data_IF_203934198270
#
_entry.id   IF_203934198270
#
_cell.length_a   1.000
_cell.length_b   1.000
_cell.length_c   1.000
_cell.angle_alpha   90.00
_cell.angle_beta   90.00
_cell.angle_gamma   90.00
#
_symmetry.space_group_name_H-M   'P 1'
#
loop_
_entity.id
_entity.type
_entity.pdbx_description
1 polymer ?
#
# COMPACT_ATOMS: atom_id res chain seq x y z
N UNK A 1 -2.89 -8.05 -21.73
CA UNK A 1 -1.85 -8.03 -21.21
C UNK A 1 -1.75 -7.33 -19.64
N UNK A 2 -0.84 -8.19 -18.63
CA UNK A 2 -0.60 -7.49 -17.57
C UNK A 2 -0.04 -6.65 -17.42
N UNK A 3 0.13 -5.20 -16.81
CA UNK A 3 1.34 -4.96 -16.16
C UNK A 3 0.99 -4.55 -14.95
N UNK A 4 2.61 -5.00 -14.71
CA UNK A 4 2.99 -4.83 -13.03
C UNK A 4 4.44 -3.29 -13.08
N UNK A 5 3.51 -2.56 -11.83
CA UNK A 5 4.68 -1.43 -11.71
C UNK A 5 5.44 -1.58 -9.99
N UNK A 6 6.24 -1.57 -9.56
CA UNK A 6 6.70 -1.55 -8.39
C UNK A 6 7.41 -2.98 -7.44
N UNK A 7 7.72 -3.48 -8.82
CA UNK A 7 8.10 -4.69 -9.26
C UNK A 7 9.70 -4.64 -8.51
N UNK A 8 10.35 -3.97 -7.96
CA UNK A 8 11.53 -3.95 -7.27
C UNK A 8 11.22 -3.63 -5.33
N UNK A 9 9.78 -3.29 -5.10
CA UNK A 9 9.53 -3.12 -3.64
C UNK A 9 8.91 -4.48 -2.86
N UNK A 10 8.52 -4.26 -1.59
CA UNK A 10 7.59 -5.91 -1.12
C UNK A 10 6.74 -5.95 -1.41
N UNK A 11 5.64 -5.03 -2.09
CA UNK A 11 4.39 -5.28 -2.61
C UNK A 11 4.31 -5.80 -3.44
N UNK A 12 5.42 -5.18 -4.75
CA UNK A 12 4.96 -5.26 -6.26
C UNK A 12 5.56 -6.53 -6.43
N UNK A 13 6.80 -7.20 -6.27
CA UNK A 13 7.41 -8.04 -6.06
C UNK A 13 7.27 -9.35 -5.63
N UNK A 14 6.51 -8.92 -4.66
CA UNK A 14 5.14 -10.37 -4.08
C UNK A 14 4.12 -10.68 -5.32
N UNK A 15 3.18 -9.58 -6.03
CA UNK A 15 2.46 -9.79 -7.06
C UNK A 15 3.09 -10.46 -8.06
N UNK A 16 4.43 -9.99 -8.63
CA UNK A 16 4.81 -10.66 -9.33
C UNK A 16 4.93 -11.73 -9.56
N UNK A 17 5.67 -12.22 -8.07
CA UNK A 17 6.08 -13.96 -7.69
C UNK A 17 4.63 -14.63 -7.97
N UNK A 18 3.47 -14.17 -7.51
CA UNK A 18 2.24 -14.59 -7.49
C UNK A 18 1.59 -15.07 -8.58
N UNK A 19 1.80 -13.83 -9.79
CA UNK A 19 1.28 -14.14 -10.85
C UNK A 19 2.04 -14.70 -11.86
N UNK A 20 3.14 -15.13 -11.53
CA UNK A 20 4.63 -15.80 -12.52
C UNK A 20 4.07 -17.58 -11.76
N UNK A 21 3.74 -17.44 -10.66
CA UNK A 21 3.13 -19.07 -10.52
C UNK A 21 2.13 -19.19 -11.40
N UNK A 22 1.19 -18.15 -10.94
CA UNK A 22 -0.05 -19.08 -12.60
C UNK A 22 0.63 -19.24 -13.50
N UNK A 23 1.91 -18.73 -14.39
CA UNK A 23 2.37 -19.05 -15.53
C UNK A 23 1.80 -17.84 -16.65
N UNK A 24 0.99 -17.30 -15.83
CA UNK A 24 0.64 -16.06 -16.38
C UNK A 24 1.60 -14.98 -17.20
N UNK A 25 1.89 -14.38 -18.41
CA UNK A 25 2.16 -13.86 -19.03
C UNK A 25 2.23 -12.26 -18.29
N UNK A 26 2.97 -11.81 -18.24
CA UNK A 26 3.47 -10.08 -17.93
C UNK A 26 4.33 -9.15 -17.98
N UNK A 27 3.70 -7.88 -18.03
CA UNK A 27 5.09 -7.00 -18.40
C UNK A 27 5.35 -6.13 -16.83
N UNK A 28 6.93 -6.32 -16.02
CA UNK A 28 7.32 -5.68 -15.40
C UNK A 28 7.80 -4.85 -15.34
N UNK A 29 6.84 -3.63 -14.53
CA UNK A 29 7.94 -2.17 -15.06
C UNK A 29 8.57 -1.55 -13.58
N UNK A 30 9.44 -1.35 -13.49
CA UNK A 30 10.47 -0.57 -12.62
C UNK A 30 11.59 0.79 -13.08
N UNK A 31 11.55 1.31 -12.22
CA UNK A 31 12.75 2.71 -12.28
C UNK A 31 14.11 1.82 -12.59
N UNK A 32 14.50 0.54 -11.94
CA UNK A 32 15.54 0.39 -11.92
C UNK A 32 15.49 -1.36 -12.25
N UNK A 33 15.72 -1.64 -13.67
CA UNK A 33 15.26 -3.08 -14.36
C UNK A 33 16.47 -4.03 -13.64
N UNK A 34 17.85 -3.35 -13.56
CA UNK A 34 18.42 -4.23 -12.67
C UNK A 34 18.33 -5.08 -11.69
N UNK A 35 17.23 -4.18 -10.97
CA UNK A 35 17.28 -4.75 -9.38
C UNK A 35 16.06 -5.30 -9.56
N UNK A 36 14.61 -5.90 -10.61
CA UNK A 36 14.22 -6.23 -11.14
C UNK A 36 14.51 -7.97 -10.85
N UNK A 37 13.61 -8.77 -10.53
CA UNK A 37 13.93 -10.14 -10.19
C UNK A 37 12.86 -10.50 -11.84
N UNK A 38 13.95 -11.48 -12.46
CA UNK A 38 13.85 -11.81 -13.73
C UNK A 38 12.79 -12.86 -13.95
N UNK A 39 11.97 -13.20 -14.59
CA UNK A 39 10.63 -14.66 -14.51
C UNK A 39 10.85 -14.64 -16.18
N UNK A 40 10.68 -16.39 -16.31
CA UNK A 40 10.57 -16.41 -17.65
C UNK A 40 9.58 -16.16 -18.67
N UNK A 41 8.26 -15.77 -17.78
CA UNK A 41 7.31 -15.43 -18.09
C UNK A 41 7.10 -13.92 -18.50
N UNK A 42 7.74 -13.16 -17.49
CA UNK A 42 7.99 -11.79 -17.77
C UNK A 42 8.79 -10.88 -18.85
N UNK A 43 8.60 -9.84 -19.17
CA UNK A 43 9.19 -9.26 -19.98
C UNK A 43 9.51 -7.72 -18.87
N UNK A 44 11.03 -7.31 -18.72
CA UNK A 44 10.71 -5.97 -17.98
C UNK A 44 11.17 -4.89 -18.79
N UNK A 45 10.28 -3.73 -18.19
CA UNK A 45 10.91 -2.56 -19.48
C UNK A 45 10.67 -1.53 -18.26
N UNK A 46 11.74 -0.45 -18.54
CA UNK A 46 12.00 0.29 -17.72
C UNK A 46 10.84 1.66 -17.61
N UNK A 47 10.30 2.67 -16.74
CA UNK A 47 9.45 3.19 -16.49
C UNK A 47 9.75 4.33 -15.53
N UNK A 48 9.36 5.75 -15.66
CA UNK A 48 9.44 6.58 -14.43
C UNK A 48 8.18 6.87 -14.33
N UNK A 49 7.52 7.80 -13.12
CA UNK A 49 5.84 8.25 -13.25
C UNK A 49 5.87 8.95 -13.77
N UNK A 50 5.71 9.57 -15.11
CA UNK A 50 5.72 10.46 -16.32
C UNK A 50 4.95 10.51 -17.13
N UNK A 51 4.82 11.36 -18.26
CA UNK A 51 3.97 11.55 -19.53
C UNK A 51 5.24 12.01 -20.31
N UNK A 52 6.44 11.05 -20.52
CA UNK A 52 7.10 10.89 -22.09
C UNK A 52 7.20 9.62 -22.53
N UNK A 53 7.59 10.09 -24.30
CA UNK A 53 7.35 9.28 -25.20
C UNK A 53 7.48 7.67 -24.78
N UNK A 54 8.96 7.50 -24.17
CA UNK A 54 9.37 6.29 -23.63
C UNK A 54 8.35 5.35 -22.55
N UNK A 55 7.83 6.47 -21.83
CA UNK A 55 6.81 5.71 -20.90
C UNK A 55 5.95 5.39 -21.82
N UNK A 56 4.86 5.89 -22.42
CA UNK A 56 4.10 5.51 -22.88
C UNK A 56 3.92 4.65 -24.14
N UNK A 57 5.52 4.12 -24.67
CA UNK A 57 5.57 3.00 -25.49
C UNK A 57 6.29 1.56 -24.60
N UNK A 58 6.56 2.11 -23.21
CA UNK A 58 7.04 1.11 -22.39
C UNK A 58 5.71 0.82 -21.72
N UNK A 59 4.27 1.39 -22.13
CA UNK A 59 3.18 0.81 -21.63
C UNK A 59 2.37 0.41 -22.80
N UNK A 60 2.81 0.18 -23.60
CA UNK A 60 2.01 -0.33 -24.77
C UNK A 60 1.58 -2.19 -24.58
N UNK A 61 0.73 -2.24 -25.70
CA UNK A 61 -0.03 -3.57 -25.12
C UNK A 61 -0.37 -4.25 -24.10
N UNK A 62 -0.20 -3.31 -22.38
CA UNK A 62 -1.15 -3.56 -21.33
C UNK A 62 -2.59 -3.29 -21.60
N UNK A 63 -3.23 -4.12 -21.11
CA UNK A 63 -4.90 -3.83 -20.94
C UNK A 63 -5.38 -3.46 -19.50
N UNK A 64 -4.55 -4.94 -18.50
CA UNK A 64 -4.53 -3.96 -16.90
C UNK A 64 -3.03 -3.48 -16.35
N UNK A 65 -3.13 -2.65 -15.74
CA UNK A 65 -2.31 -2.19 -14.96
C UNK A 65 -2.18 -2.16 -13.66
N UNK A 66 -1.33 -2.95 -12.45
CA UNK A 66 -0.97 -2.44 -11.45
C UNK A 66 -0.39 -1.34 -11.40
N UNK A 67 -0.94 -0.29 -10.38
CA UNK A 67 -0.69 0.81 -10.19
C UNK A 67 -0.35 0.78 -8.71
N UNK A 68 1.23 0.44 -8.14
CA UNK A 68 1.28 0.49 -7.04
C UNK A 68 1.72 2.38 -7.20
N UNK A 69 1.02 2.88 -6.02
CA UNK A 69 1.29 4.12 -5.46
C UNK A 69 2.77 4.34 -5.48
N UNK A 70 3.46 5.49 -5.86
CA UNK A 70 4.73 6.15 -5.95
C UNK A 70 5.28 6.59 -4.80
N UNK A 71 6.57 6.53 -4.27
CA UNK A 71 7.05 6.93 -3.02
C UNK A 71 7.07 8.00 -2.76
N UNK A 72 6.81 8.34 -1.58
CA UNK A 72 6.09 9.72 -0.72
C UNK A 72 7.28 10.96 -1.36
N UNK A 73 6.43 11.90 -1.73
CA UNK A 73 6.95 13.26 -1.64
C UNK A 73 6.21 14.36 -2.05
N UNK A 74 6.41 15.71 -1.75
CA UNK A 74 5.38 16.61 -2.56
C UNK A 74 5.46 16.61 -4.11
N UNK A 75 5.62 16.25 -4.98
CA UNK A 75 5.22 15.99 -6.26
C UNK A 75 4.66 15.24 -6.63
N UNK A 76 4.14 14.18 -5.83
CA UNK A 76 3.84 13.13 -5.44
C UNK A 76 2.14 12.76 -6.61
N UNK A 77 1.59 13.38 -6.37
CA UNK A 77 0.24 13.51 -7.02
C UNK A 77 0.35 14.00 -8.76
N UNK A 78 1.28 14.52 -9.28
CA UNK A 78 1.67 14.84 -9.86
C UNK A 78 2.06 14.26 -10.74
N UNK A 79 3.41 13.55 -10.12
CA UNK A 79 3.73 12.26 -11.14
C UNK A 79 2.79 11.06 -11.36
N UNK A 80 1.74 11.07 -10.47
CA UNK A 80 0.91 10.02 -10.38
C UNK A 80 -0.24 10.23 -11.45
N UNK A 81 -0.77 11.50 -11.86
CA UNK A 81 -1.64 12.13 -12.99
C UNK A 81 -0.66 11.91 -14.02
N UNK A 82 0.67 12.35 -13.86
CA UNK A 82 1.50 12.22 -15.25
C UNK A 82 1.93 11.28 -15.89
N UNK A 83 2.02 9.97 -15.25
CA UNK A 83 1.82 8.76 -15.49
C UNK A 83 0.25 8.17 -15.89
N UNK A 84 -0.77 8.22 -15.31
CA UNK A 84 -1.95 7.87 -15.77
C UNK A 84 -2.56 8.62 -17.43
N UNK A 85 -2.33 9.59 -17.20
CA UNK A 85 -1.82 10.42 -18.51
C UNK A 85 -1.69 9.45 -19.39
N UNK A 86 -0.16 9.27 -19.56
CA UNK A 86 0.83 7.91 -20.18
C UNK A 86 0.12 6.62 -20.56
N UNK A 87 0.21 6.25 -19.66
CA UNK A 87 -1.00 5.09 -18.74
C UNK A 87 -2.76 5.40 -20.74
N UNK A 88 -3.29 6.42 -20.50
CA UNK A 88 -4.14 6.86 -21.25
C UNK A 88 -4.17 6.55 -22.51
N UNK A 89 -3.03 7.59 -23.29
CA UNK A 89 -2.37 7.21 -24.56
C UNK A 89 -1.60 6.10 -25.13
N UNK A 90 -1.16 5.22 -23.88
CA UNK A 90 -0.49 3.86 -24.50
C UNK A 90 -1.76 2.94 -24.49
N UNK A 91 -3.18 3.12 -24.26
CA UNK A 91 -4.34 2.21 -24.60
C UNK A 91 -4.95 1.18 -23.27
N UNK A 92 -3.80 1.58 -22.26
CA UNK A 92 -4.11 0.47 -21.00
C UNK A 92 -5.93 0.85 -20.79
N UNK A 93 -6.34 0.09 -20.13
CA UNK A 93 -7.99 0.03 -20.39
C UNK A 93 -8.38 0.33 -18.45
N UNK A 94 -7.62 -0.53 -17.73
CA UNK A 94 -8.28 -1.27 -16.41
C UNK A 94 -6.91 -0.37 -15.76
N UNK A 95 -7.10 -0.06 -14.42
CA UNK A 95 -5.94 0.48 -13.69
C UNK A 95 -6.58 -0.08 -12.26
N UNK A 96 -5.60 -1.30 -12.21
CA UNK A 96 -5.67 -1.24 -10.47
C UNK A 96 -4.62 -0.49 -9.39
N UNK A 97 -5.48 0.27 -8.41
CA UNK A 97 -4.59 1.17 -7.91
C UNK A 97 -4.38 0.71 -6.57
N UNK A 98 -3.18 0.96 -5.80
CA UNK A 98 -2.82 0.65 -4.22
C UNK A 98 -3.13 1.77 -3.82
N UNK A 99 -4.52 2.20 -3.22
CA UNK A 99 -4.94 3.34 -2.76
C UNK A 99 -4.67 3.21 -1.02
N UNK A 100 -5.47 3.92 -0.25
CA UNK A 100 -5.61 3.81 1.01
C UNK A 100 -6.96 4.04 1.85
N UNK A 101 -6.93 2.91 2.60
CA UNK A 101 -7.83 2.95 3.69
C UNK A 101 -8.50 4.70 4.04
N UNK A 102 -9.96 4.90 3.63
CA UNK A 102 -10.34 6.10 4.08
C UNK A 102 -9.88 7.40 3.26
N UNK A 103 -9.12 6.80 2.25
CA UNK A 103 -8.92 7.84 1.07
C UNK A 103 -10.05 8.82 1.01
N UNK A 104 -9.54 10.50 1.33
CA UNK A 104 -10.10 11.47 1.46
C UNK A 104 -9.88 12.96 1.43
N UNK A 105 -9.88 13.93 0.72
CA UNK A 105 -9.43 14.72 0.36
C UNK A 105 -9.09 15.93 1.87
N UNK A 106 -9.86 15.63 2.96
CA UNK A 106 -9.94 16.45 4.41
C UNK A 106 -9.59 15.37 5.10
N UNK A 107 -9.01 14.26 4.84
CA UNK A 107 -8.23 13.09 5.89
C UNK A 107 -7.47 13.13 6.64
N UNK A 108 -7.56 13.25 7.75
CA UNK A 108 -6.26 13.36 9.01
C UNK A 108 -5.03 13.02 8.39
N UNK A 109 -4.62 11.82 8.17
CA UNK A 109 -3.62 11.24 7.75
C UNK A 109 -3.17 11.86 5.96
N UNK A 110 -2.03 13.29 6.26
CA UNK A 110 -1.79 13.78 5.36
C UNK A 110 -1.71 13.01 3.91
N UNK A 111 -0.89 11.34 3.64
CA UNK A 111 -1.01 10.97 2.46
C UNK A 111 -1.71 10.35 1.99
N UNK A 112 -2.89 10.46 2.63
CA UNK A 112 -4.58 9.91 2.48
C UNK A 112 -4.99 10.58 1.10
N UNK A 113 -5.31 12.01 1.54
CA UNK A 113 -5.32 12.73 0.42
C UNK A 113 -4.99 12.89 -0.90
N UNK A 114 -3.07 12.37 -0.78
CA UNK A 114 -2.96 12.02 -2.42
C UNK A 114 -3.47 10.83 -2.87
N UNK A 115 -3.71 9.78 -2.12
CA UNK A 115 -4.76 8.96 -2.81
C UNK A 115 -6.15 9.17 -3.33
N UNK A 116 -6.98 9.96 -2.47
CA UNK A 116 -7.92 10.65 -3.16
C UNK A 116 -8.07 11.07 -4.23
N UNK A 117 -6.79 12.15 -4.57
CA UNK A 117 -6.66 13.08 -5.58
C UNK A 117 -6.39 11.75 -7.07
N UNK A 118 -6.01 10.62 -6.65
CA UNK A 118 -5.42 10.06 -7.72
C UNK A 118 -6.44 8.75 -7.74
N UNK A 119 -7.65 8.67 -6.45
CA UNK A 119 -8.88 8.33 -7.88
C UNK A 119 -9.61 8.94 -8.24
N UNK A 120 -9.75 10.42 -8.11
CA UNK A 120 -10.54 11.09 -8.63
C UNK A 120 -10.01 10.94 -9.88
N UNK A 121 -8.28 11.16 -10.18
CA UNK A 121 -8.24 11.47 -11.51
C UNK A 121 -8.40 10.34 -12.31
N UNK A 122 -8.52 9.07 -11.79
CA UNK A 122 -8.69 7.56 -12.59
C UNK A 122 -9.75 7.63 -13.03
N UNK A 123 -10.65 7.98 -12.02
CA UNK A 123 -12.34 7.82 -12.79
C UNK A 123 -12.21 9.29 -13.53
N UNK A 124 -11.77 10.64 -13.72
CA UNK A 124 -11.32 11.60 -14.52
C UNK A 124 -11.19 10.99 -15.96
N UNK A 125 -10.24 10.41 -16.71
CA UNK A 125 -9.44 9.66 -17.34
C UNK A 125 -10.91 8.97 -18.30
N UNK A 126 -11.35 8.37 -17.35
CA UNK A 126 -12.59 6.93 -17.76
C UNK A 126 -11.96 5.86 -18.01
N UNK A 127 -10.72 5.90 -17.31
CA UNK A 127 -10.68 4.19 -17.30
C UNK A 127 -11.82 3.61 -16.07
N UNK A 128 -11.45 2.13 -16.46
CA UNK A 128 -12.43 0.99 -15.78
C UNK A 128 -11.00 0.91 -14.29
N UNK A 129 -11.49 0.76 -13.06
CA UNK A 129 -10.74 1.20 -12.14
C UNK A 129 -11.08 -0.17 -11.14
N UNK A 130 -9.84 -0.83 -9.93
CA UNK A 130 -10.16 -1.11 -9.32
C UNK A 130 -9.24 -1.00 -8.20
N UNK A 131 -9.92 -0.01 -7.06
CA UNK A 131 -9.17 0.84 -5.71
C UNK A 131 -8.68 -0.30 -4.78
N UNK A 132 -7.65 -0.75 -4.69
CA UNK A 132 -7.41 -1.51 -3.11
C UNK A 132 -6.86 -0.23 -1.93
N UNK A 133 -7.78 -0.05 -1.38
CA UNK A 133 -7.99 1.13 -0.31
C UNK A 133 -7.28 0.24 0.94
N UNK A 134 -5.99 -0.28 1.10
CA UNK A 134 -5.23 -1.07 1.95
C UNK A 134 -4.86 0.50 3.22
N UNK A 135 -5.39 -0.30 4.53
CA UNK A 135 -5.01 0.36 5.46
C UNK A 135 -3.81 -0.01 5.97
N UNK A 136 -3.30 0.48 7.33
CA UNK A 136 -1.66 0.62 7.28
C UNK A 136 -1.22 -0.81 7.61
N UNK A 137 -0.17 -0.54 7.33
CA UNK A 137 0.54 -2.15 7.20
C UNK A 137 0.78 -3.22 8.61
N UNK A 138 0.22 -3.90 8.82
CA UNK A 138 0.85 -4.99 10.47
C UNK A 138 2.25 -4.65 10.23
N UNK A 139 2.72 -4.82 8.85
CA UNK A 139 4.07 -5.04 9.02
C UNK A 139 5.09 -4.20 9.29
N UNK A 140 4.67 -2.66 9.20
CA UNK A 140 4.98 -1.33 9.21
C UNK A 140 5.24 -1.66 10.76
N UNK A 141 4.19 -1.98 11.75
CA UNK A 141 3.70 -1.96 13.40
C UNK A 141 5.48 -2.70 13.94
N UNK A 142 5.37 -3.95 13.41
CA UNK A 142 6.02 -5.15 13.45
C UNK A 142 7.63 -4.44 13.39
N UNK A 143 7.83 -4.02 12.14
CA UNK A 143 9.03 -3.46 11.84
C UNK A 143 9.84 -2.87 12.73
N UNK A 144 9.01 -1.53 13.24
CA UNK A 144 8.87 -0.45 14.08
C UNK A 144 9.00 -1.14 15.38
N UNK A 145 8.41 -1.75 15.87
CA UNK A 145 8.29 -2.65 17.27
C UNK A 145 9.53 -2.99 17.94
N UNK A 146 10.11 -4.03 16.49
CA UNK A 146 11.06 -4.76 16.46
C UNK A 146 12.82 -3.76 16.51
N UNK A 147 12.56 -2.93 15.74
CA UNK A 147 13.77 -1.91 15.52
C UNK A 147 13.97 -1.26 16.59
N UNK A 148 13.46 -0.54 17.24
CA UNK A 148 12.96 0.06 18.55
C UNK A 148 12.95 0.04 19.63
N UNK A 149 12.24 -1.67 19.87
CA UNK A 149 11.59 -2.03 21.41
C UNK A 149 10.25 -1.02 21.68
N UNK A 150 9.99 -0.47 20.70
CA UNK A 150 9.03 0.43 21.09
C UNK A 150 7.52 0.96 20.07
N UNK A 151 6.59 1.21 20.04
CA UNK A 151 5.94 2.56 19.22
C UNK A 151 5.38 3.70 19.91
N UNK A 152 5.83 4.90 19.26
CA UNK A 152 5.67 5.62 20.12
C UNK A 152 4.74 6.82 19.03
N UNK A 153 3.92 7.21 19.75
CA UNK A 153 2.97 8.39 18.97
C UNK A 153 1.56 8.58 19.39
N UNK A 154 1.02 9.89 18.94
CA UNK A 154 -0.26 10.28 19.80
C UNK A 154 -1.52 9.88 19.22
N UNK A 155 -1.51 8.25 19.30
CA UNK A 155 -2.74 7.58 18.86
C UNK A 155 -3.70 7.19 20.10
N UNK A 156 -3.15 7.70 21.33
CA UNK A 156 -4.07 7.18 22.45
C UNK A 156 -4.84 6.20 22.69
N UNK A 157 -6.07 5.62 22.75
CA UNK A 157 -7.03 4.82 22.64
C UNK A 157 -7.22 4.06 21.24
N UNK A 158 -7.29 5.18 20.09
CA UNK A 158 -7.53 5.01 18.49
C UNK A 158 -7.46 3.82 18.30
N UNK A 159 -8.28 2.83 17.62
CA UNK A 159 -7.91 2.13 16.73
C UNK A 159 -7.62 1.42 15.58
N UNK A 160 -6.89 0.39 14.81
CA UNK A 160 -6.93 0.33 13.74
C UNK A 160 -6.92 -0.91 13.09
N UNK A 161 -7.70 -1.07 11.87
CA UNK A 161 -7.82 -2.39 11.55
C UNK A 161 -6.68 -2.27 10.38
N UNK A 162 -5.26 -2.81 10.92
CA UNK A 162 -4.35 -2.63 10.28
C UNK A 162 -4.08 -4.17 9.08
N UNK A 163 -3.48 -4.55 8.39
CA UNK A 163 -3.59 -5.03 7.38
C UNK A 163 -2.51 -5.88 7.11
N UNK A 164 -1.71 -7.16 6.84
CA UNK A 164 -0.50 -7.72 6.35
C UNK A 164 -0.38 -7.64 4.99
N UNK A 165 1.03 -6.74 4.39
CA UNK A 165 1.21 -6.66 2.94
C UNK A 165 0.80 -8.00 2.20
N UNK A 166 1.17 -8.92 2.42
CA UNK A 166 0.91 -10.47 1.97
C UNK A 166 -0.52 -10.58 1.36
N UNK A 167 -1.51 -9.98 2.23
CA UNK A 167 -3.07 -10.42 1.99
C UNK A 167 -3.42 -9.26 0.86
N UNK A 168 -2.68 -7.95 0.80
CA UNK A 168 -2.81 -6.68 -0.22
C UNK A 168 -2.24 -6.99 -1.23
N UNK A 169 -1.02 -7.92 -1.47
CA UNK A 169 -0.27 -8.54 -2.63
C UNK A 169 -1.44 -9.62 -3.57
N UNK A 170 -1.78 -10.74 -2.03
CA UNK A 170 -2.73 -11.38 -2.82
C UNK A 170 -3.80 -11.11 -3.61
N UNK A 171 -4.35 -9.87 -2.93
CA UNK A 171 -6.09 -9.36 -3.28
C UNK A 171 -5.51 -8.63 -4.65
N UNK A 172 -4.28 -7.84 -4.77
CA UNK A 172 -4.27 -7.67 -6.07
C UNK A 172 -3.37 -8.09 -7.20
N UNK A 173 -3.09 -9.83 -6.91
CA UNK A 173 -2.59 -10.88 -7.98
C UNK A 173 -3.84 -11.44 -8.21
N UNK A 174 -4.77 -11.51 -7.78
CA UNK A 174 -6.42 -12.28 -7.81
C UNK A 174 -7.10 -11.67 -8.83
N UNK A 175 -7.14 -10.14 -8.50
CA UNK A 175 -7.25 -9.29 -9.24
C UNK A 175 -6.77 -9.06 -10.64
N UNK A 176 -5.77 -9.28 -10.43
CA UNK A 176 -5.23 -9.32 -11.85
C UNK A 176 -5.46 -10.21 -13.05
N UNK A 177 -5.16 -11.52 -11.99
CA UNK A 177 -5.98 -12.12 -12.73
C UNK A 177 -7.29 -12.68 -13.62
N UNK A 178 -8.08 -12.06 -12.53
CA UNK A 178 -9.51 -11.48 -13.27
C UNK A 178 -10.56 -10.45 -12.65
N UNK A 179 -10.01 -9.56 -13.60
CA UNK A 179 -9.81 -8.29 -13.82
C UNK A 179 -11.48 -7.95 -13.92
N UNK A 180 -12.36 -8.28 -14.86
CA UNK A 180 -13.86 -8.17 -15.07
C UNK A 180 -14.34 -8.22 -13.62
N UNK A 181 -14.03 -9.54 -12.88
CA UNK A 181 -15.16 -9.36 -11.83
C UNK A 181 -15.30 -8.16 -10.64
N UNK A 182 -13.89 -7.17 -10.41
CA UNK A 182 -13.81 -6.07 -9.86
C UNK A 182 -14.01 -4.67 -10.75
N UNK A 183 -14.40 -4.97 -11.82
CA UNK A 183 -14.79 -3.47 -12.50
C UNK A 183 -15.25 -2.58 -11.83
N UNK A 184 -14.43 -1.34 -11.50
CA UNK A 184 -15.17 -0.01 -10.64
C UNK A 184 -15.86 -0.31 -9.82
N UNK A 185 -14.62 -0.99 -8.96
CA UNK A 185 -14.83 -1.91 -7.54
C UNK A 185 -14.05 -0.84 -6.27
N UNK A 186 -14.39 -0.25 -5.29
CA UNK A 186 -13.55 0.05 -4.26
C UNK A 186 -13.79 -0.85 -2.93
N UNK A 187 -12.34 -1.63 -2.98
CA UNK A 187 -12.29 -2.58 -1.63
C UNK A 187 -11.33 -2.27 -0.54
N UNK A 188 -11.81 -2.23 0.45
CA UNK A 188 -11.42 -1.59 1.84
C UNK A 188 -10.52 -3.09 2.32
N UNK A 189 -9.53 -3.08 2.17
CA UNK A 189 -8.43 -3.98 2.25
C UNK A 189 -7.84 -3.63 3.90
N UNK A 190 -8.74 -4.85 5.01
CA UNK A 190 -8.35 -4.49 6.58
C UNK A 190 -7.45 -6.11 6.76
N UNK A 191 -6.85 -5.90 7.82
CA UNK A 191 -6.59 -7.32 8.90
C UNK A 191 -8.24 -7.61 9.72
N UNK A 192 -8.44 -8.77 10.35
CA UNK A 192 -9.72 -9.14 10.78
C UNK A 192 -9.57 -8.30 12.11
N UNK A 193 -9.29 -7.69 12.68
CA UNK A 193 -9.05 -7.15 13.92
C UNK A 193 -8.95 -5.46 13.79
N UNK A 194 -9.89 -4.89 14.67
CA UNK A 194 -9.54 -3.67 15.51
C UNK A 194 -8.53 -3.83 16.61
N UNK A 195 -7.45 -2.80 16.61
CA UNK A 195 -6.46 -3.16 17.41
C UNK A 195 -6.04 -1.83 17.96
N UNK A 196 -6.02 -1.64 19.13
CA UNK A 196 -4.97 0.06 19.83
C UNK A 196 -3.79 -0.30 19.76
N UNK A 197 -2.60 0.51 20.08
CA UNK A 197 -1.63 0.46 19.93
C UNK A 197 -0.50 -0.15 21.17
N UNK A 198 -1.82 -0.46 21.92
CA UNK A 198 -1.28 -0.94 23.60
C UNK A 198 -1.36 -2.92 23.05
N UNK A 199 -2.93 -2.96 22.81
CA UNK A 199 -3.26 -3.78 22.49
C UNK A 199 -1.79 -4.89 21.29
N UNK A 200 -1.38 -3.89 20.43
CA UNK A 200 -0.51 -4.38 18.99
C UNK A 200 0.76 -4.59 20.38
N UNK A 201 1.43 -3.70 20.55
CA UNK A 201 2.66 -4.49 21.45
C UNK A 201 2.41 -5.31 22.80
N UNK A 202 1.52 -5.80 22.84
CA UNK A 202 1.18 -6.45 23.94
C UNK A 202 1.29 -8.04 23.19
N UNK A 203 0.30 -8.13 22.29
CA UNK A 203 0.74 -9.67 21.12
C UNK A 203 2.27 -9.30 20.63
N UNK A 204 2.64 -8.30 20.26
CA UNK A 204 4.04 -8.46 19.76
C UNK A 204 4.81 -8.92 20.83
N UNK A 205 5.07 -8.22 22.29
CA UNK A 205 5.72 -8.87 22.93
C UNK A 205 5.41 -10.54 23.30
N UNK A 206 4.19 -10.59 23.39
CA UNK A 206 3.80 -12.36 23.29
C UNK A 206 4.53 -13.13 22.86
N UNK A 207 4.51 -12.66 21.14
CA UNK A 207 4.85 -13.84 19.86
C UNK A 207 6.19 -13.85 19.69
N UNK A 208 6.91 -12.72 20.36
CA UNK A 208 8.00 -12.59 19.69
C UNK A 208 9.58 -12.79 21.19
N UNK A 209 8.90 -12.86 22.17
CA UNK A 209 9.05 -12.98 23.65
C UNK A 209 10.45 -11.77 24.25
N UNK A 210 10.48 -10.44 23.19
CA UNK A 210 10.39 -9.21 23.36
C UNK A 210 9.75 -8.45 24.44
N UNK A 211 10.46 -7.52 25.14
CA UNK A 211 9.55 -6.67 25.83
C UNK A 211 9.85 -5.17 25.08
N UNK A 212 8.45 -5.25 24.25
CA UNK A 212 7.69 -3.82 23.82
C UNK A 212 6.96 -3.26 24.22
N UNK A 213 7.14 -2.09 24.06
CA UNK A 213 6.15 -0.69 24.65
C UNK A 213 5.47 -0.06 23.81
N UNK A 214 4.43 0.75 24.36
CA UNK A 214 3.46 1.86 23.56
C UNK A 214 4.09 2.98 24.80
N UNK A 215 4.02 4.11 23.77
CA UNK A 215 4.23 5.49 24.08
C UNK A 215 3.48 6.26 23.69
N UNK A 216 2.68 6.80 24.43
CA UNK A 216 1.49 7.68 23.81
C UNK A 216 2.15 9.33 24.12
N UNK A 217 2.24 10.08 23.32
CA UNK A 217 2.80 11.17 22.99
C UNK A 217 1.36 12.24 23.07
N UNK A 218 2.05 13.49 23.42
CA UNK A 218 1.80 14.64 22.97
C UNK A 218 1.63 14.79 21.55
N UNK A 219 0.93 15.84 20.51
CA UNK A 219 1.25 16.33 19.09
C UNK A 219 2.53 16.82 18.86
N UNK A 220 2.70 17.60 20.32
CA UNK A 220 3.73 18.33 20.46
C UNK A 220 5.47 17.15 20.63
N UNK A 221 4.81 16.45 21.81
CA UNK A 221 5.91 15.69 21.98
C UNK A 221 6.29 14.73 20.85
N UNK A 222 5.51 14.36 19.88
CA UNK A 222 6.06 13.90 18.72
C UNK A 222 6.12 14.43 17.86
N UNK A 223 5.81 15.48 17.43
CA UNK A 223 6.85 16.44 16.67
C UNK A 223 8.62 16.49 17.25
N UNK A 224 8.54 16.52 18.54
CA UNK A 224 10.05 16.80 19.24
C UNK A 224 10.98 15.43 18.99
N UNK A 225 9.77 14.41 19.04
CA UNK A 225 10.66 13.16 19.28
C UNK A 225 11.10 12.69 17.79
N UNK A 226 10.83 12.86 16.58
CA UNK A 226 11.03 12.67 15.31
C UNK A 226 12.47 13.55 14.61
N UNK A 227 12.77 14.67 15.51
CA UNK A 227 13.74 15.50 15.26
C UNK A 227 14.80 14.81 15.06
N UNK A 228 15.00 14.03 15.75
CA UNK A 228 16.11 12.87 15.22
C UNK A 228 16.56 12.21 13.97
N UNK A 229 15.26 12.20 13.55
CA UNK A 229 15.57 12.07 11.84
C UNK A 229 15.25 13.10 10.95
N UNK A 230 16.78 13.16 10.43
CA UNK A 230 16.18 14.87 9.12
C UNK A 230 15.78 14.95 8.40
N UNK A 231 14.94 14.95 8.43
CA UNK A 231 13.12 15.21 7.33
C UNK A 231 12.67 16.12 7.13
N UNK A 232 11.81 16.92 6.16
CA UNK A 232 11.01 17.89 5.40
C UNK A 232 9.50 18.15 6.62
N UNK A 233 9.01 19.28 6.34
CA UNK A 233 7.90 19.32 7.47
C UNK A 233 7.02 18.04 7.02
N UNK A 234 6.53 18.39 5.90
CA UNK A 234 5.43 17.69 5.10
C UNK A 234 5.47 15.79 5.69
N UNK A 235 6.99 15.63 5.70
CA UNK A 235 7.20 13.86 6.32
C UNK A 235 6.81 14.14 7.97
N UNK A 236 7.47 14.95 8.54
CA UNK A 236 6.54 15.23 10.27
C UNK A 236 5.43 15.36 10.27
N UNK A 237 4.25 15.98 9.40
CA UNK A 237 3.26 15.88 9.46
C UNK A 237 2.76 14.44 9.01
N UNK A 238 3.30 13.75 7.92
CA UNK A 238 2.76 12.50 7.53
C UNK A 238 3.02 11.34 8.59
N UNK A 239 3.92 11.71 9.32
CA UNK A 239 4.34 10.18 10.55
C UNK A 239 3.54 10.68 11.76
N UNK A 240 3.42 12.38 11.95
CA UNK A 240 2.86 12.12 12.75
C UNK A 240 1.25 12.05 12.91
N UNK A 241 0.43 12.43 11.43
CA UNK A 241 -0.83 11.90 10.94
C UNK A 241 -1.15 10.75 11.18
N UNK A 242 -0.08 9.69 11.20
CA UNK A 242 -0.46 8.53 10.60
C UNK A 242 -1.04 7.77 12.32
N UNK A 243 -0.43 8.33 13.34
CA UNK A 243 -1.14 8.35 14.43
C UNK A 243 -2.21 8.93 14.97
N UNK A 244 -2.42 10.50 14.82
CA UNK A 244 -3.37 11.19 15.03
C UNK A 244 -4.93 11.00 13.91
N UNK A 245 -4.77 10.31 12.82
CA UNK A 245 -5.57 9.47 12.05
C UNK A 245 -6.13 7.91 13.05
N UNK A 246 -5.68 7.72 13.99
CA UNK A 246 -5.73 6.65 14.21
C UNK A 246 -6.78 7.03 15.52
N UNK A 247 -5.74 7.70 16.37
CA UNK A 247 -7.08 8.76 17.24
C UNK A 247 -7.91 8.69 17.35
N UNK A 248 -8.61 9.68 16.21
CA UNK A 248 -9.59 10.26 15.82
C UNK A 248 -10.77 9.11 14.96
N UNK A 249 -10.22 7.43 14.94
CA UNK A 249 -10.86 6.24 14.86
C UNK A 249 -11.03 6.71 12.95
N UNK A 250 -10.44 7.23 12.18
CA UNK A 250 -10.19 7.10 10.83
C UNK A 250 -9.96 6.07 10.31
N UNK A 251 -8.77 5.13 11.14
CA UNK A 251 -8.62 4.02 11.11
C UNK A 251 -9.32 3.01 11.30
N UNK A 252 -9.95 2.56 12.03
CA UNK A 252 -10.59 1.59 12.47
C UNK A 252 -11.79 1.52 11.45
N UNK A 253 -12.55 -0.46 11.80
CA UNK A 253 -13.57 -0.51 11.01
C UNK A 253 -12.96 -1.35 10.21
N UNK A 254 -13.71 -3.20 9.97
CA UNK A 254 -13.04 -3.97 9.75
C UNK A 254 -13.52 -4.61 8.28
N UNK A 255 -13.47 -4.71 7.35
CA UNK A 255 -13.66 -5.00 6.13
C UNK A 255 -13.64 -6.53 5.95
N UNK A 256 -14.81 -7.06 5.45
CA UNK A 256 -14.63 -8.63 4.89
C UNK A 256 -14.13 -8.22 3.02
N UNK A 257 -13.33 -7.26 2.99
CA UNK A 257 -13.29 -7.69 1.27
C UNK A 257 -12.07 -8.38 1.15
N UNK A 258 -11.12 -8.59 1.83
CA UNK A 258 -9.94 -9.46 1.66
C UNK A 258 -10.62 -11.05 1.70
N UNK A 259 -11.58 -10.94 2.84
CA UNK A 259 -12.24 -12.61 2.59
C UNK A 259 -12.77 -12.61 0.98
N UNK A 260 -13.48 -11.82 1.02
CA UNK A 260 -14.49 -11.55 -0.55
C UNK A 260 -13.33 -11.81 -1.77
N UNK A 261 -12.30 -11.41 -1.66
CA UNK A 261 -11.27 -11.75 -2.71
C UNK A 261 -10.53 -13.01 -2.75
N UNK A 262 -10.08 -13.29 -1.37
CA UNK A 262 -9.38 -14.23 -1.42
C UNK A 262 -9.99 -15.63 -0.92
N UNK A 263 -11.53 -15.41 -0.49
CA UNK A 263 -12.15 -17.11 -0.23
C UNK A 263 -11.75 -17.04 0.92
N UNK A 264 -11.03 -16.66 1.97
CA UNK A 264 -10.63 -16.42 3.60
C UNK A 264 -10.35 -15.27 4.36
N UNK A 265 -10.73 -15.44 5.40
CA UNK A 265 -10.50 -14.28 6.45
C UNK A 265 -8.81 -13.94 6.00
N UNK A 266 -8.39 -12.49 5.72
CA UNK A 266 -7.18 -11.56 6.48
C UNK A 266 -6.10 -12.15 7.32
N UNK A 267 -4.95 -12.32 7.60
CA UNK A 267 -3.83 -12.61 8.35
C UNK A 267 -4.45 -11.68 9.34
N UNK A 268 -4.07 -12.36 10.60
CA UNK A 268 -3.98 -11.43 12.22
C UNK A 268 -3.20 -10.94 12.32
N UNK A 269 -2.60 -10.21 13.06
CA UNK A 269 -1.14 -9.50 13.62
C UNK A 269 0.22 -11.08 13.85
N UNK A 270 -0.48 -11.94 14.53
CA UNK A 270 -0.11 -13.25 15.16
C UNK A 270 0.17 -14.11 13.90
N UNK A 271 -0.37 -14.24 12.95
CA UNK A 271 -0.38 -14.47 11.90
C UNK A 271 0.92 -13.74 10.57
N UNK A 272 1.19 -13.22 10.63
CA UNK A 272 1.56 -11.71 10.10
C UNK A 272 3.17 -12.12 10.96
N UNK A 273 3.22 -12.33 11.94
CA UNK A 273 4.10 -12.47 12.84
C UNK A 273 5.02 -13.33 12.80
N UNK A 274 4.57 -14.22 12.55
CA UNK A 274 4.53 -15.43 12.35
C UNK A 274 5.31 -15.79 11.24
N UNK A 275 4.81 -15.59 10.02
CA UNK A 275 5.08 -15.66 8.39
C UNK A 275 6.33 -14.46 8.21
N UNK A 276 6.48 -14.24 9.27
CA UNK A 276 7.98 -12.91 9.28
C UNK A 276 9.27 -13.44 9.67
N UNK A 277 8.50 -14.59 10.82
CA UNK A 277 9.85 -15.15 11.67
C UNK A 277 10.39 -16.20 10.88
N UNK A 278 9.32 -16.62 10.25
CA UNK A 278 9.41 -18.02 9.46
C UNK A 278 11.17 -17.46 8.30
N UNK A 279 11.07 -16.36 7.62
CA UNK A 279 11.93 -16.25 6.64
C UNK A 279 13.11 -15.69 6.66
#
# INVERSE_FOLDING_TARGET
>A
MIGITGVTGKLGSYVADLVDQKGIASIHLARSPERAKVYASAEIRKIVYSNTPEVVEALKGIDVLLMVSARENTERVKEHKSFLDAAKLAGVQHIVYTSFYGADEKATFTLSRDHAQTEAYIKKLGFTYTFLRDNFYLDFFIDIALENGEIRGPAGRGRVSAVGRKDTSRVAAEILLNPKEWENQTLNLTGPEDLSMEEIVELLSKETGNAITYVDESVEEAYESRKKWPAQNWEYDAWVSTYTAIKVGEQAGVSTDVEKVLGRPAMSLVEVVKSSLSQ
#
